data_IF_971076388508
#
_entry.id   IF_971076388508
#
_cell.length_a   1.000
_cell.length_b   1.000
_cell.length_c   1.000
_cell.angle_alpha   90.00
_cell.angle_beta   90.00
_cell.angle_gamma   90.00
#
_symmetry.space_group_name_H-M   'P 1'
#
loop_
_entity.id
_entity.type
_entity.pdbx_description
1 polymer ?
#
# COMPACT_ATOMS: atom_id res chain seq x y z
N UNK A 1 12.98 -18.60 -9.70
CA UNK A 1 12.60 -18.09 -8.47
C UNK A 1 10.99 -17.63 -8.43
N UNK A 2 9.97 -17.97 -8.03
CA UNK A 2 8.58 -17.68 -8.00
C UNK A 2 8.33 -17.21 -6.64
N UNK A 3 8.60 -15.52 -6.50
CA UNK A 3 7.66 -14.70 -5.62
C UNK A 3 6.46 -14.61 -5.30
N UNK A 4 4.91 -15.53 -4.86
CA UNK A 4 4.33 -15.52 -5.50
C UNK A 4 3.67 -13.81 -3.97
N UNK A 5 2.61 -12.84 -4.58
CA UNK A 5 2.57 -11.97 -4.00
C UNK A 5 2.03 -12.30 -2.01
N UNK A 6 1.81 -11.51 -1.50
CA UNK A 6 1.61 -11.78 -0.30
C UNK A 6 0.41 -10.45 -0.28
N UNK A 7 -0.87 -10.81 -0.07
CA UNK A 7 -2.34 -10.47 0.87
C UNK A 7 -2.26 -10.08 1.98
N UNK A 8 -2.84 -8.81 2.07
CA UNK A 8 -3.19 -7.82 3.57
C UNK A 8 -4.31 -7.79 3.67
N UNK A 9 -5.08 -8.46 4.15
CA UNK A 9 -6.98 -7.65 4.18
C UNK A 9 -6.80 -7.33 5.67
N UNK A 10 -7.29 -6.09 5.35
CA UNK A 10 -7.71 -4.91 6.73
C UNK A 10 -9.19 -4.74 6.41
N UNK A 11 -9.85 -5.33 7.45
CA UNK A 11 -11.41 -5.21 8.21
C UNK A 11 -11.16 -4.18 9.15
N UNK A 12 -11.76 -2.97 8.86
CA UNK A 12 -11.90 -2.15 9.64
C UNK A 12 -13.81 -2.74 10.12
N UNK A 13 -14.04 -2.70 11.60
CA UNK A 13 -15.36 -2.77 12.23
C UNK A 13 -15.66 -2.01 13.28
N UNK A 14 -16.37 -0.96 13.04
CA UNK A 14 -16.99 0.46 14.15
C UNK A 14 -17.66 -0.39 14.77
N UNK A 15 -17.59 -0.10 16.11
CA UNK A 15 -18.49 -0.03 17.32
C UNK A 15 -18.02 1.07 18.54
N UNK A 16 -19.10 2.24 18.60
CA UNK A 16 -18.52 3.21 19.43
C UNK A 16 -18.15 2.93 21.10
N UNK A 17 -17.17 3.15 21.20
CA UNK A 17 -16.93 3.29 22.76
C UNK A 17 -16.06 4.68 22.83
N UNK A 18 -16.34 5.43 23.85
CA UNK A 18 -15.83 7.08 24.17
C UNK A 18 -14.52 6.61 24.70
N UNK A 19 -13.38 7.50 24.35
CA UNK A 19 -12.07 7.65 24.26
C UNK A 19 -11.82 7.96 26.32
N UNK A 20 -11.47 7.59 26.84
CA UNK A 20 -10.70 8.37 28.00
C UNK A 20 -8.94 8.44 27.92
N UNK A 21 -8.53 9.83 27.87
CA UNK A 21 -7.17 9.84 27.49
C UNK A 21 -6.13 9.51 28.56
N UNK A 22 -5.01 9.14 28.55
CA UNK A 22 -3.78 9.79 30.09
C UNK A 22 -2.68 9.34 29.18
N UNK A 23 -1.78 10.49 29.27
CA UNK A 23 -0.15 10.32 29.18
C UNK A 23 0.82 9.48 29.39
N UNK A 24 1.91 9.59 28.57
CA UNK A 24 3.21 9.74 29.07
C UNK A 24 3.82 8.46 29.59
N UNK A 25 5.11 7.93 29.33
CA UNK A 25 6.18 7.11 29.13
C UNK A 25 6.06 5.80 29.71
N UNK A 26 6.35 4.88 28.91
CA UNK A 26 7.50 3.40 29.67
C UNK A 26 8.08 3.08 28.33
N UNK A 27 9.53 2.10 28.84
CA UNK A 27 10.36 1.86 27.68
C UNK A 27 10.21 0.51 27.31
N UNK A 28 10.93 0.43 26.45
CA UNK A 28 10.66 -0.92 25.50
C UNK A 28 10.57 -2.24 26.50
N UNK A 29 9.38 -2.92 26.67
CA UNK A 29 9.78 -4.41 27.44
C UNK A 29 9.69 -4.75 26.22
N UNK A 30 9.91 -6.19 25.75
CA UNK A 30 9.38 -7.30 24.53
C UNK A 30 8.24 -7.86 25.69
N UNK A 31 6.94 -7.45 25.62
CA UNK A 31 5.47 -7.99 25.70
C UNK A 31 5.54 -9.56 24.83
N UNK A 32 5.73 -10.28 25.87
CA UNK A 32 5.36 -11.50 25.89
C UNK A 32 4.10 -11.03 26.42
N UNK A 33 3.01 -11.36 24.62
CA UNK A 33 1.31 -10.73 24.81
C UNK A 33 0.78 -11.55 26.08
N UNK A 34 0.17 -11.18 27.37
CA UNK A 34 -0.10 -11.70 27.63
C UNK A 34 -1.57 -12.00 27.23
N UNK A 35 -2.24 -13.05 26.94
CA UNK A 35 -3.72 -13.33 26.50
C UNK A 35 -4.82 -13.15 27.45
N UNK A 36 -4.62 -12.10 28.18
CA UNK A 36 -5.22 -11.67 29.72
C UNK A 36 -6.16 -11.09 29.22
N UNK A 37 -7.93 -10.87 29.59
CA UNK A 37 -9.15 -10.61 29.06
C UNK A 37 -9.63 -10.72 28.07
N UNK A 38 -9.59 -11.61 27.46
CA UNK A 38 -10.77 -12.58 26.63
C UNK A 38 -11.23 -13.72 26.42
N UNK A 39 -11.10 -13.88 27.25
CA UNK A 39 -11.56 -15.56 27.88
C UNK A 39 -13.72 -15.90 28.09
N UNK A 40 -14.04 -14.83 26.60
CA UNK A 40 -15.03 -15.64 26.56
C UNK A 40 -15.38 -16.78 25.34
N UNK A 41 -16.58 -17.58 25.94
CA UNK A 41 -16.35 -18.97 25.04
C UNK A 41 -16.61 -18.74 23.42
N UNK A 42 -17.13 -17.51 23.33
CA UNK A 42 -17.29 -17.10 22.34
C UNK A 42 -16.36 -16.75 21.67
N UNK A 43 -15.36 -16.00 22.31
CA UNK A 43 -14.02 -15.35 21.27
C UNK A 43 -12.58 -16.46 21.10
N UNK A 44 -12.71 -17.41 22.15
CA UNK A 44 -12.26 -18.69 21.84
C UNK A 44 -12.77 -19.78 20.67
N UNK A 45 -14.15 -19.56 20.21
CA UNK A 45 -14.48 -19.95 18.84
C UNK A 45 -14.02 -19.06 17.75
N UNK A 46 -14.21 -17.85 18.03
CA UNK A 46 -14.01 -17.05 17.27
C UNK A 46 -12.53 -17.53 16.19
N UNK A 47 -11.49 -17.32 17.46
CA UNK A 47 -10.31 -17.23 17.24
C UNK A 47 -9.95 -18.75 16.58
N UNK A 48 -10.91 -19.84 16.92
CA UNK A 48 -10.31 -21.45 16.52
C UNK A 48 -10.96 -21.52 14.37
N UNK A 49 -12.20 -20.51 14.24
CA UNK A 49 -12.38 -20.19 13.44
C UNK A 49 -11.80 -19.42 11.93
N UNK A 50 -10.76 -18.67 12.61
CA UNK A 50 -9.97 -17.72 12.00
C UNK A 50 -8.97 -17.98 11.66
N UNK A 51 -8.25 -19.07 12.57
CA UNK A 51 -7.19 -20.75 12.45
C UNK A 51 -7.50 -21.12 11.25
N UNK A 52 -8.74 -21.81 11.22
CA UNK A 52 -9.27 -22.80 10.25
C UNK A 52 -9.21 -22.31 8.36
N UNK A 53 -9.77 -20.41 8.89
CA UNK A 53 -9.75 -19.95 7.55
C UNK A 53 -8.77 -19.76 6.65
N UNK A 54 -7.67 -19.43 7.70
CA UNK A 54 -6.52 -18.40 7.59
C UNK A 54 -5.85 -19.79 6.92
N UNK A 55 -5.79 -21.40 7.91
CA UNK A 55 -5.21 -22.36 7.10
C UNK A 55 -5.59 -22.82 5.52
N UNK A 56 -6.97 -23.03 5.61
CA UNK A 56 -7.78 -23.29 4.47
C UNK A 56 -7.24 -22.01 2.87
N UNK A 57 -7.19 -20.93 3.09
CA UNK A 57 -6.67 -19.80 2.94
C UNK A 57 -5.65 -19.73 1.95
N UNK A 58 -4.26 -19.83 3.01
CA UNK A 58 -3.07 -20.24 2.83
C UNK A 58 -2.86 -21.73 1.38
N UNK A 59 -3.57 -22.33 1.94
CA UNK A 59 -3.37 -23.98 1.59
C UNK A 59 -4.08 -23.71 -0.42
N UNK A 60 -5.68 -22.78 -0.16
CA UNK A 60 -6.07 -22.92 -1.36
C UNK A 60 -5.78 -21.70 -2.67
N UNK A 61 -4.50 -20.83 -1.90
CA UNK A 61 -3.63 -19.86 -2.63
C UNK A 61 -2.21 -20.16 -2.76
N UNK A 62 -1.99 -21.12 -2.25
CA UNK A 62 -0.60 -21.79 -2.06
C UNK A 62 0.41 -20.95 -1.70
N UNK A 63 0.09 -20.32 -0.93
CA UNK A 63 1.09 -18.90 -0.36
C UNK A 63 1.96 -19.69 0.69
N UNK A 64 3.42 -19.31 0.64
CA UNK A 64 4.32 -20.04 1.72
C UNK A 64 4.24 -19.96 3.25
N UNK A 65 3.19 -18.55 3.23
CA UNK A 65 3.11 -17.97 4.72
C UNK A 65 2.06 -16.84 4.97
N UNK A 66 1.48 -16.60 5.76
CA UNK A 66 0.49 -15.32 6.23
C UNK A 66 0.53 -15.05 7.53
N UNK A 67 0.82 -13.91 7.95
CA UNK A 67 0.38 -13.04 8.96
C UNK A 67 -0.44 -12.26 9.20
N UNK A 68 -1.49 -12.62 10.31
CA UNK A 68 -2.89 -12.08 10.45
C UNK A 68 -3.07 -11.42 12.01
N UNK A 69 -3.37 -9.98 11.82
CA UNK A 69 -3.95 -9.36 13.33
C UNK A 69 -4.85 -8.75 13.09
N UNK A 70 -5.65 -8.92 14.37
CA UNK A 70 -6.86 -8.03 14.17
C UNK A 70 -6.87 -7.70 15.74
N UNK A 71 -7.14 -6.12 15.46
CA UNK A 71 -7.56 -5.04 16.41
C UNK A 71 -8.82 -4.91 16.83
N UNK A 72 -8.90 -4.85 18.21
CA UNK A 72 -10.16 -3.88 18.42
C UNK A 72 -10.29 -2.65 19.62
N UNK A 73 -10.30 -1.27 19.03
CA UNK A 73 -10.36 -0.44 19.98
C UNK A 73 -8.59 0.31 20.53
N UNK A 74 -7.76 -0.56 19.59
CA UNK A 74 -6.16 -0.45 19.42
C UNK A 74 -5.67 -1.46 20.45
N UNK A 75 -6.35 -2.50 21.11
CA UNK A 75 -6.21 -3.69 21.63
C UNK A 75 -5.90 -4.85 20.33
N UNK A 76 -4.96 -5.47 20.17
CA UNK A 76 -4.43 -6.50 19.83
C UNK A 76 -5.34 -7.58 20.28
N UNK A 77 -6.82 -8.19 19.82
CA UNK A 77 -7.21 -9.56 20.10
C UNK A 77 -6.69 -10.85 19.48
N UNK A 78 -6.23 -11.31 18.50
CA UNK A 78 -5.99 -12.10 17.89
C UNK A 78 -4.48 -11.62 16.59
N UNK A 79 -3.72 -12.46 16.81
CA UNK A 79 -2.50 -12.31 15.94
C UNK A 79 -1.92 -13.58 15.90
N UNK A 80 -1.29 -13.98 14.63
CA UNK A 80 -1.00 -15.31 14.30
C UNK A 80 -0.25 -15.13 13.05
N UNK A 81 0.95 -16.00 12.92
CA UNK A 81 1.80 -16.45 11.62
C UNK A 81 1.54 -17.86 11.43
N UNK A 82 1.16 -18.03 9.86
CA UNK A 82 1.18 -19.59 9.61
C UNK A 82 2.07 -19.82 8.53
N UNK A 83 2.64 -20.82 8.32
CA UNK A 83 3.77 -21.59 7.59
C UNK A 83 4.91 -20.78 7.90
N UNK A 84 5.96 -20.38 6.31
CA UNK A 84 6.97 -20.14 6.71
C UNK A 84 7.67 -18.82 5.56
N UNK A 85 8.90 -17.59 6.28
CA UNK A 85 9.10 -16.66 5.99
C UNK A 85 9.72 -16.83 5.07
N UNK A 86 10.75 -18.43 5.16
CA UNK A 86 11.55 -18.59 3.93
C UNK A 86 11.28 -20.35 4.27
N UNK A 87 10.95 -20.28 3.06
CA UNK A 87 11.12 -21.90 2.78
C UNK A 87 12.21 -23.06 3.11
N UNK A 88 13.14 -22.90 2.13
CA UNK A 88 14.48 -23.38 2.21
C UNK A 88 14.75 -23.48 3.52
N UNK A 89 14.98 -22.41 4.16
CA UNK A 89 15.29 -22.71 5.48
C UNK A 89 14.37 -22.66 6.88
N UNK A 90 13.33 -23.48 6.18
CA UNK A 90 12.18 -23.12 7.43
C UNK A 90 11.81 -22.48 8.25
N UNK A 91 11.95 -20.92 7.80
CA UNK A 91 11.75 -19.90 8.73
C UNK A 91 10.09 -19.65 9.02
N UNK A 92 10.12 -19.66 10.01
CA UNK A 92 8.41 -19.63 10.25
C UNK A 92 8.20 -18.12 10.13
N UNK A 93 6.56 -18.05 9.81
CA UNK A 93 5.92 -16.82 9.95
C UNK A 93 5.91 -16.33 11.43
N UNK A 94 6.14 -15.05 11.67
CA UNK A 94 5.72 -14.99 13.17
C UNK A 94 5.59 -13.39 13.04
N UNK A 95 4.89 -12.64 13.96
CA UNK A 95 4.61 -11.15 14.65
C UNK A 95 5.48 -10.10 13.92
N UNK A 96 6.79 -10.69 14.06
CA UNK A 96 7.50 -9.51 13.78
C UNK A 96 8.46 -9.67 12.08
N UNK A 97 8.09 -11.18 11.33
CA UNK A 97 8.37 -11.08 10.13
C UNK A 97 7.85 -9.84 8.73
N UNK A 98 9.09 -9.42 8.33
CA UNK A 98 8.88 -7.84 7.14
C UNK A 98 7.86 -8.46 6.18
N UNK A 99 7.14 -8.20 5.58
CA UNK A 99 6.53 -8.53 4.14
C UNK A 99 6.70 -7.29 2.92
N UNK A 100 6.88 -7.17 1.61
CA UNK A 100 6.81 -6.64 0.71
C UNK A 100 5.17 -6.13 0.88
N UNK A 101 4.75 -4.90 1.35
CA UNK A 101 3.14 -4.66 1.35
C UNK A 101 2.70 -3.94 0.10
N UNK A 102 4.05 -4.12 -1.36
CA UNK A 102 3.23 -3.67 -2.00
C UNK A 102 2.22 -2.08 -1.96
N UNK A 103 0.82 -2.51 -2.77
CA UNK A 103 -0.08 -1.29 -2.83
C UNK A 103 -0.54 -0.69 -1.33
N UNK A 104 -0.28 -1.82 -0.43
CA UNK A 104 -1.00 -1.05 0.89
C UNK A 104 -0.13 0.14 1.26
N UNK A 105 1.26 0.35 0.27
CA UNK A 105 1.66 1.87 0.72
C UNK A 105 1.37 3.09 0.38
N UNK A 106 0.16 2.86 -0.45
CA UNK A 106 -0.48 3.90 -0.86
C UNK A 106 -1.29 4.57 0.05
N UNK A 107 -2.02 4.65 0.88
CA UNK A 107 -2.72 5.08 1.75
C UNK A 107 -1.89 5.88 2.95
N UNK A 108 -0.41 4.96 2.94
CA UNK A 108 0.38 5.85 3.78
C UNK A 108 1.22 7.17 3.41
N UNK A 109 1.21 7.08 1.80
CA UNK A 109 1.28 8.04 0.59
C UNK A 109 0.31 9.36 0.73
N UNK A 110 -0.39 8.92 0.53
CA UNK A 110 -1.90 9.70 1.05
C UNK A 110 -2.13 9.87 2.16
N UNK A 111 -2.20 9.32 3.56
CA UNK A 111 -1.09 10.33 4.87
C UNK A 111 -0.83 11.29 4.44
N UNK A 112 0.49 11.08 4.16
CA UNK A 112 1.56 12.19 4.24
C UNK A 112 1.09 13.55 3.19
N UNK A 113 0.50 13.09 2.29
CA UNK A 113 -0.09 14.18 1.25
C UNK A 113 -1.63 14.95 2.13
N UNK A 114 -2.44 13.91 2.99
CA UNK A 114 -3.12 14.58 4.11
C UNK A 114 -2.17 15.73 4.86
N UNK A 115 -1.23 15.52 5.78
CA UNK A 115 -0.26 15.84 6.45
C UNK A 115 0.51 17.26 5.63
N UNK A 116 0.76 17.32 4.40
CA UNK A 116 1.19 18.46 3.52
C UNK A 116 -0.12 19.44 3.68
N UNK A 117 -1.23 19.13 3.11
CA UNK A 117 -2.48 19.78 3.60
C UNK A 117 -2.59 20.38 4.96
N UNK A 118 -2.81 19.88 5.58
CA UNK A 118 -3.12 20.25 6.68
C UNK A 118 -1.57 21.61 7.42
N UNK A 119 -0.74 21.46 7.02
CA UNK A 119 0.51 22.45 6.75
C UNK A 119 0.36 23.88 5.71
N UNK A 120 -0.69 23.69 5.08
CA UNK A 120 -0.71 24.63 4.02
C UNK A 120 0.53 24.56 2.77
N UNK A 121 1.22 23.38 2.51
CA UNK A 121 2.19 23.32 1.90
C UNK A 121 1.96 22.55 0.70
N UNK A 122 0.81 21.99 0.38
CA UNK A 122 -0.09 21.80 -0.66
C UNK A 122 -1.48 22.21 -1.08
N UNK A 123 -2.03 22.00 -2.10
CA UNK A 123 -3.54 22.15 -2.03
C UNK A 123 -3.62 20.77 -3.49
N UNK A 124 -4.98 20.36 -3.09
CA UNK A 124 -5.45 19.34 -4.06
C UNK A 124 -6.17 19.48 -5.49
N UNK A 125 -6.42 20.76 -5.45
CA UNK A 125 -6.78 21.37 -7.16
C UNK A 125 -5.92 22.34 -7.73
N UNK A 126 -4.81 22.27 -7.00
CA UNK A 126 -3.12 22.98 -7.28
C UNK A 126 -2.76 21.63 -8.69
N UNK A 127 -2.22 22.28 -9.37
CA UNK A 127 -1.62 21.65 -10.45
C UNK A 127 -0.40 21.27 -10.13
N UNK A 128 0.29 19.72 -10.40
CA UNK A 128 1.27 19.55 -10.23
C UNK A 128 2.71 20.28 -10.53
N UNK A 129 2.55 20.86 -11.55
CA UNK A 129 3.99 21.45 -12.15
C UNK A 129 4.42 22.50 -11.52
N UNK A 130 3.27 22.97 -10.02
CA UNK A 130 3.57 24.29 -9.47
C UNK A 130 4.16 23.57 -7.76
N UNK A 131 4.54 22.49 -7.92
CA UNK A 131 5.28 21.68 -7.12
C UNK A 131 6.56 20.99 -7.49
N UNK A 132 6.53 20.44 -8.99
CA UNK A 132 7.57 19.96 -9.98
C UNK A 132 7.59 20.56 -10.81
N UNK A 133 8.21 21.54 -11.12
CA UNK A 133 7.81 22.12 -12.51
C UNK A 133 8.64 21.61 -13.86
N UNK A 134 9.44 20.25 -13.47
CA UNK A 134 10.83 19.80 -14.39
C UNK A 134 9.94 18.70 -15.19
N UNK A 135 8.86 18.34 -14.32
CA UNK A 135 7.95 17.17 -15.10
C UNK A 135 6.95 17.55 -16.12
N UNK A 136 7.32 16.93 -17.51
CA UNK A 136 7.16 17.63 -18.58
C UNK A 136 5.47 17.72 -18.91
N UNK A 137 5.02 18.53 -19.93
CA UNK A 137 3.48 19.26 -20.01
C UNK A 137 3.31 17.95 -20.46
N UNK A 138 1.56 17.71 -20.69
CA UNK A 138 0.78 16.72 -21.07
C UNK A 138 -0.05 17.58 -21.59
N UNK A 139 -0.06 16.63 -23.32
CA UNK A 139 -1.40 17.59 -24.15
C UNK A 139 -2.22 16.43 -24.34
N UNK A 140 -3.27 16.70 -24.28
CA UNK A 140 -4.32 15.97 -25.29
C UNK A 140 -5.05 17.06 -25.74
N UNK A 141 -5.75 16.99 -27.03
CA UNK A 141 -6.31 17.56 -28.31
C UNK A 141 -5.76 18.41 -28.58
N UNK A 142 -3.97 19.04 -28.62
CA UNK A 142 -3.27 19.66 -28.64
C UNK A 142 -3.65 21.48 -27.53
N UNK A 143 -4.03 20.54 -26.60
CA UNK A 143 -3.85 21.78 -25.19
C UNK A 143 -3.16 20.94 -24.32
N UNK A 144 -2.73 21.82 -23.04
CA UNK A 144 -2.48 21.68 -21.76
C UNK A 144 -3.40 21.04 -21.02
N UNK A 145 -2.75 19.47 -20.77
CA UNK A 145 -3.62 19.02 -19.78
C UNK A 145 -2.92 19.12 -18.35
N UNK A 146 -3.86 19.89 -17.46
CA UNK A 146 -3.68 20.26 -16.01
C UNK A 146 -3.83 18.59 -15.08
N UNK A 147 -2.87 18.09 -14.83
CA UNK A 147 -3.11 17.42 -13.45
C UNK A 147 -2.95 17.86 -12.34
N UNK A 148 -3.71 17.42 -11.31
CA UNK A 148 -3.91 17.85 -10.11
C UNK A 148 -3.42 17.10 -9.34
N UNK A 149 -2.98 17.17 -7.96
CA UNK A 149 -2.94 16.32 -6.98
C UNK A 149 -4.35 15.44 -6.46
N UNK A 150 -4.98 16.23 -6.26
CA UNK A 150 -6.40 15.60 -6.69
C UNK A 150 -7.30 14.05 -7.37
N UNK A 151 -6.15 14.28 -8.51
CA UNK A 151 -6.39 13.15 -9.75
C UNK A 151 -5.48 12.20 -9.60
N UNK A 152 -4.15 12.54 -8.81
CA UNK A 152 -3.47 10.98 -8.76
C UNK A 152 -3.81 10.45 -7.39
N UNK A 153 -4.37 11.34 -6.54
CA UNK A 153 -5.05 10.42 -5.64
C UNK A 153 -5.92 9.56 -5.75
N UNK A 154 -6.75 10.04 -6.54
CA UNK A 154 -8.38 9.03 -7.12
C UNK A 154 -8.18 8.09 -8.50
N UNK A 155 -6.91 8.14 -8.77
CA UNK A 155 -6.61 7.37 -10.08
C UNK A 155 -7.31 7.81 -11.12
N UNK A 156 -7.42 9.41 -11.63
CA UNK A 156 -8.01 10.10 -12.72
C UNK A 156 -7.15 10.70 -13.08
N UNK A 157 -5.66 10.78 -13.04
CA UNK A 157 -5.11 11.58 -13.81
C UNK A 157 -4.80 11.36 -15.29
N UNK A 158 -5.24 9.99 -15.86
CA UNK A 158 -4.54 9.90 -17.01
C UNK A 158 -2.95 9.39 -17.16
N UNK A 159 -2.42 9.04 -16.08
CA UNK A 159 -0.68 8.39 -16.04
C UNK A 159 -1.44 6.99 -16.17
N UNK A 160 -0.37 6.65 -16.95
CA UNK A 160 -0.66 5.10 -17.68
C UNK A 160 -0.48 4.10 -16.06
N UNK A 161 -0.65 2.66 -16.38
CA UNK A 161 -0.16 1.95 -15.63
C UNK A 161 1.09 0.40 -16.11
N UNK A 162 1.22 -0.34 -15.82
CA UNK A 162 2.05 -1.02 -16.02
C UNK A 162 1.81 -1.16 -17.51
N UNK A 163 3.09 -1.37 -18.59
CA UNK A 163 2.89 -1.75 -19.49
C UNK A 163 2.76 -3.51 -19.89
N UNK A 164 1.98 -3.63 -20.64
CA UNK A 164 2.06 -5.23 -20.50
C UNK A 164 2.79 -5.90 -21.88
N UNK A 165 3.72 -6.75 -21.46
CA UNK A 165 4.21 -7.02 -23.03
C UNK A 165 3.81 -8.78 -23.71
N UNK A 166 3.03 -8.45 -24.32
CA UNK A 166 2.46 -9.96 -24.87
C UNK A 166 3.82 -10.22 -25.62
N UNK A 167 4.30 -10.85 -25.14
CA UNK A 167 5.48 -11.92 -26.33
C UNK A 167 4.57 -13.28 -26.12
N UNK A 168 4.95 -13.61 -27.76
CA UNK A 168 4.07 -15.09 -27.82
C UNK A 168 4.26 -16.10 -27.41
N UNK A 169 5.80 -15.93 -26.74
CA UNK A 169 6.41 -17.40 -26.27
C UNK A 169 6.45 -16.68 -24.40
N UNK A 170 6.06 -15.68 -24.08
CA UNK A 170 6.07 -15.80 -22.58
C UNK A 170 4.40 -15.60 -22.26
N UNK A 171 3.85 -16.16 -21.08
CA UNK A 171 2.68 -16.14 -20.37
C UNK A 171 2.98 -14.36 -19.74
N UNK A 172 2.20 -13.22 -20.59
CA UNK A 172 1.59 -12.32 -20.18
C UNK A 172 2.09 -11.82 -18.79
N UNK A 173 3.26 -10.82 -19.43
CA UNK A 173 4.24 -10.32 -18.16
C UNK A 173 4.20 -8.84 -18.12
N UNK A 174 4.05 -8.53 -16.71
CA UNK A 174 4.35 -7.09 -16.54
C UNK A 174 6.05 -6.94 -16.05
N UNK A 175 6.68 -6.70 -16.86
CA UNK A 175 8.28 -6.67 -16.68
C UNK A 175 8.51 -5.60 -15.89
N UNK A 176 7.91 -4.45 -16.06
CA UNK A 176 7.63 -2.76 -15.16
C UNK A 176 7.20 -3.19 -13.65
N UNK A 177 5.98 -4.42 -13.42
CA UNK A 177 5.79 -4.64 -12.01
C UNK A 177 6.74 -5.41 -11.68
N UNK A 178 7.33 -6.14 -12.21
CA UNK A 178 8.46 -7.29 -11.43
C UNK A 178 9.68 -6.84 -11.30
N UNK A 179 9.95 -5.26 -11.84
CA UNK A 179 11.48 -4.76 -11.97
C UNK A 179 11.95 -4.82 -10.54
N UNK A 180 12.81 -4.87 -10.36
CA UNK A 180 13.77 -4.74 -8.85
C UNK A 180 15.08 -3.25 -9.00
N UNK A 181 14.65 -2.57 -9.85
CA UNK A 181 15.60 -1.41 -9.90
C UNK A 181 15.78 -0.81 -8.96
N UNK A 182 17.02 -0.31 -8.34
CA UNK A 182 16.59 0.82 -7.23
C UNK A 182 17.02 2.07 -7.06
N UNK A 183 16.09 2.78 -7.71
CA UNK A 183 16.08 4.18 -8.06
C UNK A 183 16.71 5.08 -6.67
N UNK A 184 17.60 6.33 -7.29
CA UNK A 184 18.34 6.96 -6.27
C UNK A 184 17.24 7.35 -5.51
N UNK A 185 16.60 7.92 -5.88
CA UNK A 185 15.46 9.21 -5.83
C UNK A 185 14.00 8.96 -6.17
N UNK A 186 12.64 9.26 -5.43
CA UNK A 186 11.40 9.34 -6.76
C UNK A 186 11.57 10.01 -7.94
N UNK A 187 12.23 11.08 -8.14
CA UNK A 187 12.52 11.83 -9.72
C UNK A 187 13.23 10.88 -10.94
N UNK A 188 13.87 9.94 -10.19
CA UNK A 188 14.64 9.02 -11.29
C UNK A 188 13.42 7.73 -11.64
N UNK A 189 12.97 7.54 -10.38
CA UNK A 189 11.66 6.81 -10.88
C UNK A 189 10.30 7.35 -11.41
N UNK A 190 10.23 7.99 -11.73
CA UNK A 190 9.41 9.13 -12.81
C UNK A 190 9.73 9.08 -14.07
N UNK A 191 11.25 8.86 -14.22
CA UNK A 191 11.96 8.76 -15.56
C UNK A 191 11.18 7.40 -16.47
N UNK A 192 10.74 6.31 -15.36
CA UNK A 192 9.98 5.44 -16.56
C UNK A 192 8.66 5.28 -17.11
N UNK A 193 8.36 6.53 -16.72
CA UNK A 193 6.68 7.25 -17.60
C UNK A 193 6.65 8.64 -17.66
N UNK A 194 7.51 9.73 -16.94
CA UNK A 194 7.21 10.98 -17.33
C UNK A 194 6.94 11.58 -18.61
N UNK A 195 7.82 10.95 -19.36
CA UNK A 195 7.65 11.05 -21.25
C UNK A 195 6.46 10.14 -21.75
N UNK A 196 5.60 8.97 -20.95
CA UNK A 196 4.48 8.92 -21.90
C UNK A 196 3.74 9.53 -22.03
N UNK A 197 2.84 9.23 -23.06
CA UNK A 197 1.38 9.98 -23.23
C UNK A 197 0.48 9.93 -22.22
N UNK A 198 -1.19 10.53 -21.59
CA UNK A 198 -1.83 10.13 -20.57
C UNK A 198 -2.60 9.19 -21.42
N UNK A 199 -2.97 8.34 -20.68
CA UNK A 199 -4.45 7.64 -21.65
C UNK A 199 -5.78 7.78 -21.69
N UNK A 200 -5.86 8.78 -21.34
CA UNK A 200 -7.23 9.68 -21.15
C UNK A 200 -7.06 11.19 -20.24
N UNK A 201 -7.85 12.57 -20.89
CA UNK A 201 -7.87 13.24 -19.92
C UNK A 201 -7.98 13.61 -17.65
N UNK A 202 -7.22 14.00 -17.77
CA UNK A 202 -7.29 14.10 -16.35
C UNK A 202 -8.60 14.39 -15.56
N UNK A 203 -9.04 13.89 -14.68
CA UNK A 203 -10.68 13.92 -14.09
C UNK A 203 -11.32 13.04 -14.58
N UNK A 204 -11.19 12.81 -15.62
CA UNK A 204 -12.78 11.83 -16.78
C UNK A 204 -13.23 10.57 -16.51
N UNK A 205 -11.67 9.40 -16.02
CA UNK A 205 -12.04 8.63 -16.18
C UNK A 205 -11.16 7.92 -15.01
N UNK A 206 -11.26 6.95 -14.18
CA UNK A 206 -10.53 5.79 -13.18
C UNK A 206 -9.26 5.08 -14.11
N UNK A 207 -7.96 5.14 -14.28
CA UNK A 207 -7.13 4.46 -14.36
C UNK A 207 -6.13 3.88 -12.89
N UNK A 208 -6.46 2.61 -12.21
CA UNK A 208 -5.50 2.40 -10.97
C UNK A 208 -3.70 2.42 -12.10
N UNK A 209 -2.98 3.38 -11.60
CA UNK A 209 -1.79 3.79 -11.59
C UNK A 209 -0.75 3.81 -10.28
N UNK A 210 0.27 2.91 -10.74
CA UNK A 210 1.28 2.93 -9.17
C UNK A 210 2.21 4.03 -9.73
N UNK A 211 2.09 4.20 -11.25
CA UNK A 211 2.92 5.75 -11.63
C UNK A 211 2.59 6.73 -11.03
N UNK A 212 1.03 6.64 -11.01
CA UNK A 212 0.37 7.83 -10.70
C UNK A 212 1.00 8.47 -8.95
N UNK A 213 1.09 7.27 -8.31
CA UNK A 213 1.22 7.04 -6.67
C UNK A 213 2.83 7.40 -6.72
N UNK A 214 3.46 7.17 -7.83
CA UNK A 214 5.44 7.67 -7.67
C UNK A 214 5.32 8.87 -8.03
N UNK A 215 4.58 9.47 -8.63
CA UNK A 215 4.49 10.97 -9.36
C UNK A 215 4.17 11.86 -7.74
N UNK A 216 2.99 11.53 -7.02
CA UNK A 216 2.73 11.95 -5.41
C UNK A 216 3.95 11.77 -4.95
N UNK A 217 4.71 11.05 -4.98
CA UNK A 217 6.13 10.79 -4.02
C UNK A 217 6.62 11.64 -4.10
N UNK A 218 7.12 11.99 -5.62
CA UNK A 218 7.84 12.83 -6.43
C UNK A 218 7.44 14.39 -5.68
N UNK A 219 6.28 14.56 -6.06
CA UNK A 219 5.92 16.05 -5.25
C UNK A 219 6.39 16.00 -3.84
N UNK A 220 5.77 15.11 -2.99
CA UNK A 220 6.12 15.16 -1.41
C UNK A 220 7.65 15.22 -0.95
N UNK A 221 8.53 14.94 -2.05
CA UNK A 221 10.13 14.92 -2.04
C UNK A 221 10.71 15.86 -2.21
N UNK A 222 9.40 16.75 -3.36
CA UNK A 222 9.96 18.28 -3.45
C UNK A 222 9.39 18.95 -2.71
N UNK A 223 8.54 19.39 -1.65
CA UNK A 223 8.30 20.15 -0.63
C UNK A 223 8.79 19.59 0.33
N UNK A 224 9.58 18.70 1.09
CA UNK A 224 10.19 18.65 2.13
C UNK A 224 11.53 19.04 2.04
#
# INVERSE_FOLDING_TARGET
MKIRSALILTALASSHIQSVVDDSSKKHIPHKLQYHQLESPSITEYTRRAQEMIYRFKEKVGCPGISVCVSLSGNIIYQEGVGYANVEHMVPVNADTVFRIASVSKPFTSLLVGRLLDQHKLDLDEDIRSYYPEFPEKIIDNAYARITVRSLLNHTSGIRSYKKVSDESKESAYPEMLNNIRFKNTFNACDMFKNDALVHAPGVQYTYSTFAFTLLSAIIEKIC
#
